data_IF_155514768158
#
_entry.id   IF_155514768158
#
_cell.length_a   1.000
_cell.length_b   1.000
_cell.length_c   1.000
_cell.angle_alpha   90.00
_cell.angle_beta   90.00
_cell.angle_gamma   90.00
#
_symmetry.space_group_name_H-M   'P 1'
#
loop_
_entity.id
_entity.type
_entity.pdbx_description
1 polymer ?
#
# COMPACT_ATOMS: atom_id res chain seq x y z
N UNK A 1 -5.22 -5.18 6.82
CA UNK A 1 -6.28 -5.53 7.45
C UNK A 1 -7.41 -4.14 6.97
N UNK A 2 -8.67 -4.22 6.78
CA UNK A 2 -9.32 -3.02 6.78
C UNK A 2 -10.75 -3.11 7.50
N UNK A 3 -11.30 -2.45 7.67
CA UNK A 3 -13.08 -2.36 7.84
C UNK A 3 -13.61 -1.23 7.73
N UNK A 4 -14.59 -1.42 6.96
CA UNK A 4 -15.36 -0.15 6.16
C UNK A 4 -16.73 -0.14 6.84
N UNK A 5 -17.30 0.68 7.09
CA UNK A 5 -18.47 0.92 8.16
C UNK A 5 -19.30 1.86 6.95
N UNK A 6 -20.51 1.29 6.03
CA UNK A 6 -21.48 1.93 6.05
C UNK A 6 -22.15 3.22 6.91
N UNK A 7 -22.03 4.13 6.83
CA UNK A 7 -23.04 5.22 7.90
C UNK A 7 -24.67 5.44 7.82
N UNK A 8 -25.36 5.26 6.33
CA UNK A 8 -25.68 5.80 5.61
C UNK A 8 -25.66 5.34 4.15
N UNK A 9 -26.77 4.88 3.27
CA UNK A 9 -27.11 4.79 1.56
C UNK A 9 -26.03 5.51 0.81
N UNK A 10 -25.65 6.65 1.84
CA UNK A 10 -24.57 7.73 0.56
C UNK A 10 -23.26 8.17 1.60
N UNK A 11 -22.86 7.92 2.12
CA UNK A 11 -21.61 8.03 3.25
C UNK A 11 -21.37 6.63 3.66
N UNK A 12 -19.47 6.41 3.53
CA UNK A 12 -19.06 5.25 4.57
C UNK A 12 -17.93 6.01 5.07
N UNK A 13 -17.54 5.03 5.97
CA UNK A 13 -16.14 5.47 7.22
C UNK A 13 -15.57 4.32 6.79
N UNK A 14 -14.23 4.22 6.53
CA UNK A 14 -13.07 3.39 6.59
C UNK A 14 -11.97 3.48 7.33
N UNK A 15 -11.62 2.35 8.28
CA UNK A 15 -10.19 2.39 8.81
C UNK A 15 -9.41 1.37 7.78
N UNK A 16 -8.34 1.72 8.25
CA UNK A 16 -7.06 0.43 7.45
C UNK A 16 -5.69 0.32 8.57
N UNK A 17 -5.37 -0.41 8.85
CA UNK A 17 -3.94 -1.04 9.54
C UNK A 17 -3.16 -1.88 8.66
N UNK A 18 -1.98 -1.57 8.10
CA UNK A 18 -1.04 -2.48 7.48
C UNK A 18 -0.07 -2.49 8.18
N UNK A 19 1.34 -3.95 7.95
CA UNK A 19 2.55 -3.50 8.70
C UNK A 19 3.19 -4.49 8.01
N UNK A 20 4.47 -4.26 7.33
CA UNK A 20 5.60 -4.99 6.66
C UNK A 20 6.66 -5.21 7.32
N UNK A 21 6.28 -6.38 7.94
CA UNK A 21 7.88 -6.80 8.75
C UNK A 21 9.00 -7.77 8.03
N UNK A 22 10.36 -7.01 8.01
CA UNK A 22 11.43 -7.76 7.13
C UNK A 22 11.72 -9.03 8.14
N UNK A 23 11.83 -8.95 9.37
CA UNK A 23 12.28 -10.19 10.36
C UNK A 23 13.35 -9.61 10.50
N UNK A 24 14.36 -10.39 11.69
CA UNK A 24 15.67 -10.47 12.69
C UNK A 24 16.53 -11.42 11.71
N UNK A 25 18.06 -10.06 11.55
CA UNK A 25 19.01 -10.83 11.34
C UNK A 25 20.10 -10.31 12.28
N UNK A 26 21.52 -11.30 12.44
CA UNK A 26 22.39 -10.39 12.92
C UNK A 26 23.02 -9.98 12.75
N UNK A 27 23.71 -8.86 13.68
CA UNK A 27 24.21 -7.94 12.95
C UNK A 27 25.97 -8.44 13.02
N UNK A 28 26.63 -7.77 11.13
CA UNK A 28 28.05 -8.67 11.29
C UNK A 28 28.88 -7.03 11.54
N UNK A 29 29.79 -7.58 11.15
CA UNK A 29 31.41 -6.85 11.03
C UNK A 29 32.35 -7.78 10.19
N UNK A 30 33.06 -6.96 9.51
CA UNK A 30 34.50 -7.26 8.90
C UNK A 30 34.78 -8.41 10.13
N UNK A 31 34.89 -7.79 11.11
CA UNK A 31 35.90 -8.89 11.99
C UNK A 31 35.08 -9.74 12.61
N UNK A 32 33.12 -9.92 12.90
CA UNK A 32 32.80 -10.27 13.11
C UNK A 32 31.72 -11.43 11.93
N UNK A 33 32.17 -11.98 10.88
CA UNK A 33 31.04 -12.01 9.90
C UNK A 33 29.61 -12.97 10.42
N UNK A 34 29.78 -13.94 10.90
CA UNK A 34 28.62 -14.74 11.41
C UNK A 34 27.90 -14.08 12.65
N UNK A 35 28.17 -12.84 12.80
CA UNK A 35 26.75 -12.05 13.97
C UNK A 35 28.18 -11.69 15.32
N UNK A 36 27.72 -10.25 15.76
CA UNK A 36 28.38 -9.75 17.13
C UNK A 36 27.76 -10.22 18.09
N UNK A 37 26.40 -10.81 18.16
CA UNK A 37 25.65 -11.27 19.34
C UNK A 37 24.20 -10.46 19.23
N UNK A 38 24.15 -9.81 18.66
CA UNK A 38 23.45 -8.22 18.44
C UNK A 38 22.57 -8.85 17.13
N UNK A 39 20.94 -8.61 17.18
CA UNK A 39 20.28 -8.73 16.27
C UNK A 39 19.70 -7.21 15.74
N UNK A 40 19.14 -7.24 14.28
CA UNK A 40 18.47 -5.93 14.00
C UNK A 40 16.81 -6.89 13.49
N UNK A 41 16.12 -5.46 12.90
CA UNK A 41 15.21 -5.82 12.58
C UNK A 41 14.57 -4.74 11.84
N UNK A 42 13.66 -4.57 10.61
CA UNK A 42 13.20 -3.67 10.49
C UNK A 42 11.50 -3.79 10.21
N UNK A 43 10.42 -2.70 10.19
CA UNK A 43 9.46 -2.57 10.43
C UNK A 43 8.89 -1.42 9.94
N UNK A 44 7.66 -1.66 8.80
CA UNK A 44 6.84 -0.49 8.55
C UNK A 44 5.12 -0.79 8.98
N UNK A 45 4.84 0.82 9.40
CA UNK A 45 3.44 0.60 9.79
C UNK A 45 2.68 1.76 8.32
N UNK A 46 1.58 1.05 8.52
CA UNK A 46 0.41 1.79 8.14
C UNK A 46 -0.51 1.80 8.44
N UNK A 47 -1.32 3.01 8.48
CA UNK A 47 -2.13 3.33 9.23
C UNK A 47 -3.51 4.20 9.18
N UNK A 48 -4.29 4.59 8.63
CA UNK A 48 -5.36 5.02 7.49
C UNK A 48 -7.08 4.95 8.34
N UNK A 49 -7.52 6.58 7.59
CA UNK A 49 -8.63 6.67 8.12
C UNK A 49 -9.15 7.31 6.87
N UNK A 50 -10.69 6.51 6.54
CA UNK A 50 -10.98 7.12 5.12
C UNK A 50 -12.38 7.34 5.62
N UNK A 51 -12.69 8.47 4.23
CA UNK A 51 -14.56 8.99 4.44
C UNK A 51 -14.89 8.81 3.19
N UNK A 52 -15.58 8.19 2.50
CA UNK A 52 -15.94 8.80 0.80
C UNK A 52 -17.64 8.58 1.34
N UNK A 53 -17.83 9.68 0.04
CA UNK A 53 -19.37 10.15 -0.06
C UNK A 53 -20.30 9.90 -1.37
N UNK A 54 -20.65 9.45 -2.15
CA UNK A 54 -21.92 9.78 -3.26
C UNK A 54 -22.69 11.25 -3.19
N UNK A 55 -22.07 11.77 -4.19
CA UNK A 55 -22.83 13.41 -4.56
C UNK A 55 -24.23 12.93 -5.56
N UNK A 56 -23.82 11.70 -6.10
CA UNK A 56 -25.04 11.71 -7.00
C UNK A 56 -25.39 10.16 -7.16
N UNK A 57 -26.13 9.59 -8.14
CA UNK A 57 -26.36 8.39 -8.34
C UNK A 57 -24.80 7.64 -9.30
N UNK A 58 -24.27 8.63 -9.75
CA UNK A 58 -22.86 8.11 -10.32
C UNK A 58 -21.30 8.40 -10.05
N UNK A 59 -22.34 9.31 -9.34
CA UNK A 59 -20.52 10.05 -8.65
C UNK A 59 -19.92 10.00 -7.33
N UNK A 60 -18.59 9.42 -6.74
CA UNK A 60 -18.35 9.28 -5.60
C UNK A 60 -17.20 10.32 -5.41
N UNK A 61 -16.86 10.35 -4.46
CA UNK A 61 -16.14 10.97 -4.02
C UNK A 61 -15.74 10.61 -2.47
N UNK A 62 -14.01 10.09 -2.56
CA UNK A 62 -13.65 9.94 -0.88
C UNK A 62 -11.98 10.82 -0.65
N UNK A 63 -11.85 10.48 1.01
CA UNK A 63 -10.52 11.16 0.94
C UNK A 63 -10.02 9.97 2.07
N UNK A 64 -8.69 10.42 2.28
CA UNK A 64 -7.77 9.35 4.00
C UNK A 64 -7.02 10.27 4.13
N UNK A 65 -7.24 10.13 4.95
CA UNK A 65 -5.64 10.47 6.03
C UNK A 65 -4.85 9.85 6.81
N UNK A 66 -3.45 9.09 6.25
CA UNK A 66 -2.41 8.29 6.51
C UNK A 66 -1.55 8.76 7.50
N UNK A 67 -1.25 7.99 8.80
CA UNK A 67 0.23 7.94 9.24
C UNK A 67 0.82 7.06 8.85
N UNK A 68 2.46 6.97 8.32
CA UNK A 68 3.20 6.03 8.02
C UNK A 68 4.30 5.97 8.91
N UNK A 69 4.83 4.88 9.55
CA UNK A 69 5.89 4.94 10.47
C UNK A 69 6.90 3.84 9.53
N UNK A 70 8.48 4.13 9.67
CA UNK A 70 8.99 3.20 9.10
C UNK A 70 10.49 3.03 10.15
N UNK A 71 10.33 1.38 11.27
CA UNK A 71 11.67 1.56 12.01
C UNK A 71 12.51 0.69 11.14
N UNK A 72 13.92 1.30 11.19
CA UNK A 72 15.15 0.20 10.97
C UNK A 72 15.85 0.39 12.06
N UNK A 73 16.10 -0.81 12.80
CA UNK A 73 16.92 -1.20 14.05
C UNK A 73 16.33 0.01 14.90
N UNK A 74 17.57 0.67 15.42
CA UNK A 74 17.14 1.90 16.22
C UNK A 74 16.66 3.30 16.18
N UNK A 75 16.45 3.55 14.92
CA UNK A 75 15.99 4.76 14.09
C UNK A 75 14.40 4.38 13.84
N UNK A 76 13.95 5.62 13.20
CA UNK A 76 12.79 5.91 12.73
C UNK A 76 12.42 6.88 12.33
N UNK A 77 11.49 7.12 11.07
CA UNK A 77 11.23 7.96 10.49
C UNK A 77 9.42 7.65 10.49
N UNK A 78 9.00 9.43 10.37
CA UNK A 78 7.15 9.20 10.37
C UNK A 78 7.13 10.25 9.52
N UNK A 79 5.78 10.12 8.74
CA UNK A 79 4.77 10.72 8.01
C UNK A 79 3.31 11.21 7.72
N UNK A 80 2.72 11.96 7.65
CA UNK A 80 1.58 12.11 7.28
C UNK A 80 1.31 12.06 5.86
N UNK A 81 -0.41 11.71 5.28
CA UNK A 81 -0.12 12.06 3.90
C UNK A 81 -1.46 11.80 3.81
N UNK A 82 -2.08 12.70 2.71
CA UNK A 82 -3.41 12.66 2.37
C UNK A 82 -3.94 11.58 0.77
N UNK A 83 -4.98 11.25 0.77
CA UNK A 83 -5.41 10.67 -0.68
C UNK A 83 -6.53 11.08 -0.87
N UNK A 84 -6.82 11.49 -2.17
CA UNK A 84 -7.99 11.63 -2.39
C UNK A 84 -8.85 10.75 -4.25
N UNK A 85 -9.59 10.52 -3.87
CA UNK A 85 -10.13 9.42 -5.03
C UNK A 85 -11.67 9.82 -5.24
N UNK A 86 -11.77 9.63 -6.48
CA UNK A 86 -13.35 9.94 -7.31
C UNK A 86 -13.42 8.82 -8.13
N UNK A 87 -14.83 8.89 -8.18
CA UNK A 87 -15.51 7.34 -9.17
C UNK A 87 -16.46 7.81 -9.65
N UNK A 88 -16.88 7.84 -11.19
CA UNK A 88 -17.89 8.16 -11.93
C UNK A 88 -18.14 6.81 -12.43
N UNK A 89 -19.48 6.82 -12.61
CA UNK A 89 -20.51 5.31 -13.23
C UNK A 89 -21.16 6.35 -14.31
N UNK A 90 -20.54 6.10 -15.54
CA UNK A 90 -21.14 6.56 -16.88
C UNK A 90 -22.37 5.67 -16.99
N UNK A 91 -23.21 6.70 -18.29
CA UNK A 91 -24.22 5.60 -19.13
C UNK A 91 -24.26 4.86 -19.97
N UNK A 92 -23.02 4.50 -20.22
CA UNK A 92 -22.50 3.42 -20.94
C UNK A 92 -22.30 2.10 -20.42
N UNK A 93 -23.25 1.45 -20.52
CA UNK A 93 -23.02 -0.84 -19.97
C UNK A 93 -22.54 -0.06 -18.31
N UNK A 94 -22.89 0.48 -17.52
CA UNK A 94 -22.11 0.98 -15.87
C UNK A 94 -20.87 1.46 -16.27
N UNK A 95 -19.82 1.62 -17.09
CA UNK A 95 -18.57 1.58 -17.25
C UNK A 95 -18.51 2.48 -16.31
N UNK A 96 -16.88 2.35 -15.46
CA UNK A 96 -16.62 3.36 -14.11
C UNK A 96 -15.33 3.94 -14.85
N UNK A 97 -15.15 4.92 -14.59
CA UNK A 97 -14.03 6.34 -14.86
C UNK A 97 -13.46 6.52 -13.13
N UNK A 98 -12.32 6.21 -12.71
CA UNK A 98 -11.52 6.45 -11.40
C UNK A 98 -10.70 7.43 -11.99
N UNK A 99 -10.08 8.21 -10.73
CA UNK A 99 -9.35 9.11 -10.46
C UNK A 99 -8.85 8.99 -9.03
N UNK A 100 -7.07 8.77 -9.05
CA UNK A 100 -7.36 9.38 -7.48
C UNK A 100 -5.46 9.80 -7.31
N UNK A 101 -5.47 10.34 -6.31
CA UNK A 101 -3.89 11.18 -5.92
C UNK A 101 -3.79 10.67 -4.42
N UNK A 102 -2.67 9.66 -4.44
CA UNK A 102 -2.02 9.22 -3.16
C UNK A 102 -0.85 9.92 -2.60
N UNK A 103 -0.61 9.66 -1.19
CA UNK A 103 0.41 9.95 -0.42
C UNK A 103 0.58 11.28 -0.95
N UNK A 104 0.00 12.71 -0.79
CA UNK A 104 0.48 13.70 -0.57
C UNK A 104 0.72 14.25 0.89
N UNK A 105 1.86 14.44 0.91
CA UNK A 105 2.13 14.41 2.33
C UNK A 105 3.72 15.15 2.62
N UNK A 106 4.00 14.86 4.03
CA UNK A 106 5.19 15.24 4.26
C UNK A 106 6.17 14.78 3.94
N UNK A 107 7.85 15.20 4.24
CA UNK A 107 8.65 14.29 4.02
C UNK A 107 9.38 13.75 5.68
N UNK A 108 9.81 12.48 5.37
CA UNK A 108 10.15 11.75 6.52
C UNK A 108 11.44 12.01 6.36
N UNK A 109 11.66 11.32 7.76
CA UNK A 109 13.57 11.48 8.09
C UNK A 109 13.85 10.93 9.07
N UNK A 110 14.65 9.83 8.87
CA UNK A 110 15.43 8.80 10.09
C UNK A 110 15.81 9.75 11.40
N UNK A 111 15.23 9.47 12.52
CA UNK A 111 15.53 9.93 13.94
C UNK A 111 15.93 8.64 14.58
N UNK A 112 16.88 8.78 15.20
CA UNK A 112 17.43 7.35 16.30
C UNK A 112 18.54 7.87 17.12
N UNK A 113 18.88 7.04 18.11
CA UNK A 113 20.06 7.19 18.97
C UNK A 113 21.15 6.63 18.26
N UNK A 114 21.41 6.05 17.66
CA UNK A 114 22.54 5.83 16.51
C UNK A 114 22.73 6.87 15.77
N UNK A 115 22.40 7.99 15.57
CA UNK A 115 22.53 9.37 15.23
C UNK A 115 23.24 10.25 16.35
N UNK A 116 23.33 10.14 17.88
CA UNK A 116 23.15 11.02 18.53
C UNK A 116 25.32 10.39 18.89
N UNK A 117 26.02 11.13 19.07
CA UNK A 117 27.11 11.29 19.15
C UNK A 117 27.52 12.17 20.43
N UNK A 118 28.67 11.97 20.74
CA UNK A 118 29.28 12.78 21.44
C UNK A 118 30.64 14.24 20.44
N UNK A 119 30.22 15.01 20.54
CA UNK A 119 31.10 15.86 19.89
C UNK A 119 31.57 16.57 21.07
N UNK A 120 33.16 17.32 20.73
CA UNK A 120 33.65 18.20 21.35
C UNK A 120 34.03 19.55 20.41
N UNK A 121 33.18 20.67 20.68
CA UNK A 121 33.51 21.62 20.07
C UNK A 121 35.03 22.61 19.99
N UNK A 122 35.51 22.15 20.81
CA UNK A 122 37.06 22.78 20.90
C UNK A 122 37.78 21.55 21.68
N UNK A 123 38.63 20.71 21.17
CA UNK A 123 39.20 19.71 21.56
C UNK A 123 40.32 20.39 22.19
N UNK A 124 40.83 21.21 21.64
CA UNK A 124 42.40 21.91 22.40
C UNK A 124 41.97 22.53 24.14
N UNK A 125 40.77 22.87 23.91
CA UNK A 125 40.41 23.37 25.67
C UNK A 125 39.95 22.48 26.63
N UNK A 126 40.75 22.45 27.73
CA UNK A 126 40.70 21.56 29.07
C UNK A 126 39.63 21.67 29.94
N UNK A 127 39.27 22.97 30.03
CA UNK A 127 37.98 23.49 30.69
C UNK A 127 36.86 23.03 29.99
N UNK A 128 36.42 22.98 28.69
CA UNK A 128 35.30 22.21 28.21
C UNK A 128 34.62 20.69 28.57
N UNK A 129 33.18 20.95 28.33
CA UNK A 129 32.88 19.58 28.05
C UNK A 129 32.92 18.41 27.20
N UNK A 130 33.83 17.69 26.85
CA UNK A 130 33.96 17.04 25.57
C UNK A 130 32.52 16.43 25.08
N UNK A 131 32.02 16.11 26.17
CA UNK A 131 30.77 14.62 25.69
C UNK A 131 29.36 15.30 25.52
N UNK A 132 29.38 16.38 24.93
CA UNK A 132 28.06 17.40 24.34
C UNK A 132 27.27 16.39 23.30
N UNK A 133 26.43 15.70 23.85
CA UNK A 133 25.45 15.34 22.59
C UNK A 133 25.23 16.15 21.21
N UNK A 134 25.66 15.51 20.04
CA UNK A 134 25.43 16.46 18.80
C UNK A 134 24.53 14.94 17.97
N UNK A 135 23.74 15.93 17.55
CA UNK A 135 22.95 14.45 16.80
C UNK A 135 23.23 15.21 14.83
N UNK A 136 23.72 13.91 14.31
CA UNK A 136 23.79 13.79 13.13
C UNK A 136 22.55 13.88 12.08
N UNK A 137 22.10 15.08 11.72
CA UNK A 137 21.18 15.09 10.92
C UNK A 137 21.31 14.26 9.42
N UNK A 138 19.71 13.50 9.23
CA UNK A 138 20.02 12.57 8.34
C UNK A 138 18.78 13.80 7.05
N UNK A 139 18.87 13.01 5.79
CA UNK A 139 17.94 13.83 4.65
C UNK A 139 16.81 13.44 4.88
N UNK A 140 15.81 14.46 4.63
CA UNK A 140 14.61 13.67 4.47
C UNK A 140 13.81 13.33 3.09
N UNK A 141 12.74 12.48 3.24
CA UNK A 141 12.58 11.60 1.80
C UNK A 141 11.08 12.04 1.28
N UNK A 142 10.74 12.48 0.25
CA UNK A 142 8.97 12.56 0.26
C UNK A 142 8.97 11.42 0.28
N UNK A 143 7.05 11.55 0.89
CA UNK A 143 6.50 9.69 0.39
C UNK A 143 5.93 10.03 -1.33
N UNK A 144 6.38 8.96 -1.53
CA UNK A 144 6.29 9.07 -3.24
C UNK A 144 4.75 8.85 -3.69
N UNK A 145 4.82 10.22 -4.24
CA UNK A 145 3.31 10.47 -4.56
C UNK A 145 2.67 9.81 -6.21
N UNK A 146 1.43 9.70 -6.02
CA UNK A 146 0.76 8.42 -6.84
C UNK A 146 -0.30 9.05 -7.60
N UNK A 147 -0.59 9.66 -8.95
CA UNK A 147 -2.06 9.82 -9.91
C UNK A 147 -2.28 8.38 -10.36
N UNK A 148 -3.00 8.20 -10.13
CA UNK A 148 -3.83 7.19 -10.92
C UNK A 148 -5.01 7.46 -11.40
N UNK A 149 -5.72 6.63 -12.77
CA UNK A 149 -6.34 7.17 -13.39
C UNK A 149 -6.40 5.59 -14.35
N UNK A 150 -7.83 5.20 -14.01
CA UNK A 150 -8.44 3.97 -14.46
C UNK A 150 -10.09 3.85 -15.31
N UNK A 151 -9.85 2.77 -16.01
CA UNK A 151 -11.49 2.50 -17.00
C UNK A 151 -11.43 1.41 -16.47
N UNK A 152 -12.78 0.73 -16.04
CA UNK A 152 -13.65 -0.45 -15.88
C UNK A 152 -14.87 -0.89 -16.12
N UNK A 153 -15.19 -2.06 -16.86
CA UNK A 153 -16.38 -2.10 -17.55
C UNK A 153 -17.04 -4.04 -17.52
N UNK A 154 -18.08 -3.98 -17.15
CA UNK A 154 -19.03 -4.98 -17.64
C UNK A 154 -19.04 -5.19 -18.86
N UNK A 155 -18.28 -5.97 -19.60
CA UNK A 155 -17.80 -6.20 -20.99
C UNK A 155 -19.43 -7.20 -21.52
N UNK A 156 -18.91 -8.92 -20.80
CA UNK A 156 -20.53 -9.22 -20.40
C UNK A 156 -20.95 -9.81 -19.29
N UNK A 157 -22.44 -9.62 -19.32
CA UNK A 157 -23.21 -9.82 -18.24
C UNK A 157 -24.54 -10.54 -18.93
N UNK A 158 -24.61 -12.06 -18.16
CA UNK A 158 -25.53 -12.83 -18.83
C UNK A 158 -25.91 -13.50 -17.51
N UNK A 159 -27.34 -13.65 -17.37
CA UNK A 159 -27.62 -14.24 -16.08
C UNK A 159 -27.03 -13.91 -14.69
N UNK A 160 -26.26 -15.37 -14.41
CA UNK A 160 -25.25 -15.81 -13.39
C UNK A 160 -23.66 -14.93 -13.41
N UNK A 161 -23.36 -14.55 -14.56
CA UNK A 161 -21.82 -14.54 -14.85
C UNK A 161 -21.93 -13.17 -15.48
N UNK A 162 -20.63 -12.88 -15.00
CA UNK A 162 -19.85 -11.00 -15.72
C UNK A 162 -18.49 -11.43 -15.60
N UNK A 163 -18.27 -10.70 -16.81
CA UNK A 163 -17.01 -10.45 -17.54
C UNK A 163 -16.67 -9.06 -17.04
N UNK A 164 -16.07 -8.96 -16.39
CA UNK A 164 -15.19 -7.08 -16.05
C UNK A 164 -13.99 -7.50 -16.67
N UNK A 165 -13.56 -6.15 -17.49
CA UNK A 165 -12.17 -5.68 -17.79
C UNK A 165 -11.79 -4.40 -17.51
N UNK A 166 -10.61 -4.07 -16.98
CA UNK A 166 -10.45 -2.99 -16.64
C UNK A 166 -8.81 -2.53 -16.91
N UNK A 167 -8.60 -0.93 -17.32
CA UNK A 167 -7.36 -1.12 -17.59
C UNK A 167 -6.76 0.59 -16.56
N UNK A 168 -5.86 0.10 -16.03
CA UNK A 168 -5.08 2.18 -15.06
C UNK A 168 -3.90 2.17 -15.32
N UNK A 169 -4.06 3.69 -15.53
CA UNK A 169 -2.40 3.99 -15.92
C UNK A 169 -2.17 4.63 -14.21
N UNK A 170 -1.13 4.60 -13.84
CA UNK A 170 -0.10 4.89 -12.68
C UNK A 170 1.01 5.56 -12.75
N UNK A 171 0.79 6.96 -12.63
CA UNK A 171 1.86 7.75 -12.93
C UNK A 171 2.35 7.98 -11.29
N UNK A 172 3.35 7.79 -10.81
CA UNK A 172 4.28 7.88 -9.79
C UNK A 172 5.52 9.14 -9.97
N UNK A 173 5.21 9.80 -9.16
CA UNK A 173 6.68 11.19 -9.22
C UNK A 173 8.28 11.01 -9.20
N UNK A 174 8.20 9.90 -8.44
CA UNK A 174 10.03 9.34 -8.57
C UNK A 174 9.75 8.10 -9.50
N UNK A 175 9.14 7.77 -10.33
CA UNK A 175 9.26 6.74 -11.50
C UNK A 175 8.71 6.36 -12.57
N UNK A 176 8.89 5.59 -13.27
CA UNK A 176 7.92 5.58 -14.58
C UNK A 176 6.71 5.14 -14.69
N UNK A 177 6.12 6.12 -15.47
CA UNK A 177 4.33 5.44 -15.77
C UNK A 177 3.99 4.00 -16.32
N UNK A 178 3.51 3.28 -15.69
CA UNK A 178 2.87 1.90 -15.72
C UNK A 178 1.64 1.80 -16.22
N UNK A 179 0.97 1.22 -17.30
CA UNK A 179 -0.08 1.01 -17.43
C UNK A 179 -0.47 -0.49 -16.89
N UNK A 180 -1.64 -1.04 -16.30
CA UNK A 180 -2.21 -2.22 -16.07
C UNK A 180 -3.05 -2.71 -16.65
N UNK A 181 -3.12 -4.20 -17.05
CA UNK A 181 -4.33 -4.55 -17.42
C UNK A 181 -5.21 -5.71 -16.96
N UNK A 182 -6.33 -5.87 -16.88
CA UNK A 182 -6.74 -7.25 -15.89
C UNK A 182 -8.61 -7.84 -16.23
N UNK A 183 -8.82 -8.46 -15.91
CA UNK A 183 -9.82 -9.04 -16.53
C UNK A 183 -10.68 -9.93 -14.94
N UNK A 184 -11.79 -9.47 -14.81
CA UNK A 184 -12.57 -10.69 -13.31
C UNK A 184 -13.40 -11.28 -14.10
N UNK A 185 -13.23 -12.48 -14.06
CA UNK A 185 -14.51 -13.28 -14.02
C UNK A 185 -15.40 -14.06 -13.06
N UNK A 186 -16.70 -13.54 -13.02
CA UNK A 186 -17.84 -13.97 -11.85
C UNK A 186 -18.61 -14.72 -12.53
N UNK A 187 -18.73 -15.74 -11.76
CA UNK A 187 -19.91 -16.59 -11.56
C UNK A 187 -20.93 -16.82 -10.18
N UNK A 188 -22.05 -16.12 -10.35
CA UNK A 188 -22.96 -16.46 -9.47
C UNK A 188 -22.37 -15.39 -7.67
N UNK A 189 -21.94 -14.52 -7.77
CA UNK A 189 -21.06 -13.74 -7.05
C UNK A 189 -20.12 -15.05 -5.87
N UNK A 190 -20.37 -16.21 -6.64
CA UNK A 190 -20.00 -16.94 -5.55
C UNK A 190 -18.45 -17.08 -5.68
N UNK A 191 -17.49 -17.63 -6.80
CA UNK A 191 -17.08 -17.74 -7.85
C UNK A 191 -15.92 -16.58 -8.54
N UNK A 192 -15.16 -16.35 -8.49
CA UNK A 192 -13.71 -15.27 -9.26
C UNK A 192 -12.64 -15.59 -9.83
N UNK A 193 -12.53 -15.80 -10.77
CA UNK A 193 -11.16 -16.06 -11.62
C UNK A 193 -11.08 -14.22 -11.68
N UNK A 194 -9.43 -14.37 -11.81
CA UNK A 194 -8.90 -12.66 -11.96
C UNK A 194 -7.43 -13.17 -12.61
N UNK A 195 -7.05 -12.33 -13.99
CA UNK A 195 -6.28 -12.66 -14.56
C UNK A 195 -5.88 -11.00 -14.39
N UNK A 196 -4.01 -10.70 -14.98
CA UNK A 196 -3.68 -9.10 -15.08
C UNK A 196 -2.45 -9.33 -15.23
N UNK A 197 -1.99 -8.44 -16.11
CA UNK A 197 -0.91 -8.12 -16.43
C UNK A 197 -0.27 -6.52 -15.82
N UNK A 198 0.75 -6.56 -15.09
CA UNK A 198 0.96 -5.39 -14.76
C UNK A 198 2.54 -5.05 -15.57
N UNK A 199 2.16 -3.29 -15.17
CA UNK A 199 3.57 -2.77 -15.83
C UNK A 199 4.25 -3.04 -17.36
N UNK A 200 3.06 -2.79 -18.16
CA UNK A 200 3.27 -2.93 -19.47
C UNK A 200 4.36 -1.79 -19.93
N UNK A 201 4.56 -1.06 -19.67
CA UNK A 201 5.29 0.14 -20.27
C UNK A 201 6.50 0.14 -19.72
N UNK A 202 6.79 -0.21 -18.97
CA UNK A 202 8.38 -0.07 -18.25
C UNK A 202 9.21 -1.17 -18.65
N UNK A 203 10.40 -0.64 -19.35
CA UNK A 203 11.40 -1.71 -19.64
C UNK A 203 11.98 -2.40 -18.53
N UNK A 204 12.53 -2.20 -17.30
CA UNK A 204 12.93 -2.92 -16.45
C UNK A 204 11.68 -3.41 -15.89
N UNK A 205 11.24 -4.14 -15.98
CA UNK A 205 9.56 -4.80 -14.96
C UNK A 205 9.83 -6.26 -14.54
N UNK A 206 10.56 -6.47 -13.72
CA UNK A 206 10.18 -7.88 -13.21
C UNK A 206 8.94 -8.80 -12.66
N UNK A 207 8.15 -7.49 -12.08
CA UNK A 207 6.21 -7.66 -12.11
C UNK A 207 5.75 -7.89 -13.67
N UNK A 208 5.03 -9.03 -14.00
CA UNK A 208 4.47 -9.42 -14.84
C UNK A 208 2.86 -10.34 -14.60
N UNK A 209 2.58 -11.17 -14.87
CA UNK A 209 1.64 -11.95 -15.01
C UNK A 209 0.78 -12.11 -13.57
N UNK A 210 -0.14 -11.56 -13.03
CA UNK A 210 -0.92 -11.79 -11.71
C UNK A 210 -2.25 -13.04 -12.15
N UNK A 211 -2.67 -13.72 -11.16
CA UNK A 211 -3.61 -14.71 -11.67
C UNK A 211 -4.01 -14.50 -9.52
N UNK A 212 -5.26 -14.96 -9.87
CA UNK A 212 -6.17 -15.29 -8.29
C UNK A 212 -7.47 -16.21 -8.84
N UNK A 213 -7.81 -16.87 -7.74
CA UNK A 213 -9.20 -17.28 -7.56
C UNK A 213 -9.54 -16.86 -6.06
N UNK A 214 -10.95 -16.78 -6.48
CA UNK A 214 -12.02 -16.46 -5.26
C UNK A 214 -12.99 -16.97 -5.54
N UNK A 215 -13.44 -17.27 -3.79
CA UNK A 215 -14.75 -17.71 -3.12
C UNK A 215 -15.31 -16.97 -2.30
N UNK A 216 -16.75 -16.92 -2.43
CA UNK A 216 -17.66 -16.15 -1.72
C UNK A 216 -18.56 -16.70 -1.15
N UNK A 217 -18.65 -17.56 0.10
CA UNK A 217 -20.28 -17.92 0.93
C UNK A 217 -21.11 -17.58 1.82
N UNK A 218 -22.45 -17.35 1.57
CA UNK A 218 -22.97 -17.02 3.05
C UNK A 218 -23.01 -17.98 3.74
N UNK A 219 -22.55 -17.39 4.82
CA UNK A 219 -22.96 -18.69 6.62
C UNK A 219 -23.97 -18.21 7.12
N UNK A 220 -24.66 -18.54 7.30
CA UNK A 220 -25.99 -17.85 8.27
C UNK A 220 -25.61 -17.78 9.79
N UNK A 221 -25.86 -16.53 9.81
CA UNK A 221 -25.48 -15.97 11.53
C UNK A 221 -23.46 -15.25 11.49
N UNK A 222 -22.87 -15.28 10.43
CA UNK A 222 -21.90 -14.75 9.91
C UNK A 222 -21.62 -13.77 8.96
N UNK A 223 -22.60 -13.80 8.03
CA UNK A 223 -22.88 -13.16 6.89
C UNK A 223 -22.10 -13.64 5.66
N UNK A 224 -21.28 -12.59 4.87
CA UNK A 224 -21.40 -13.36 3.71
C UNK A 224 -19.63 -13.56 4.27
N UNK A 225 -18.77 -14.87 3.70
CA UNK A 225 -17.09 -14.61 4.10
C UNK A 225 -16.51 -15.16 2.61
N UNK A 226 -15.80 -14.59 2.22
CA UNK A 226 -14.77 -14.17 1.02
C UNK A 226 -13.67 -14.95 1.34
N UNK A 227 -12.83 -15.73 0.56
CA UNK A 227 -11.45 -16.10 0.29
C UNK A 227 -11.41 -15.99 -0.70
N UNK A 228 -9.81 -15.24 -0.92
CA UNK A 228 -9.28 -14.59 -1.93
C UNK A 228 -7.74 -15.53 -2.13
N UNK A 229 -6.81 -15.92 -2.97
CA UNK A 229 -5.81 -16.19 -3.44
C UNK A 229 -5.10 -15.71 -4.48
N UNK A 230 -4.24 -14.86 -4.69
CA UNK A 230 -3.20 -14.80 -5.98
C UNK A 230 -1.58 -14.58 -5.78
N UNK A 231 -1.39 -15.04 -7.23
CA UNK A 231 -0.16 -15.59 -7.66
C UNK A 231 0.33 -14.51 -8.15
N UNK A 232 1.32 -13.79 -7.55
CA UNK A 232 2.18 -12.93 -8.44
C UNK A 232 3.49 -13.52 -9.28
N UNK A 233 3.85 -13.33 -10.50
CA UNK A 233 5.14 -13.30 -10.75
C UNK A 233 6.04 -12.15 -10.39
N UNK A 234 7.37 -12.51 -10.11
CA UNK A 234 8.31 -11.35 -9.60
C UNK A 234 9.20 -11.43 -9.73
N UNK A 235 9.49 -12.54 -10.67
CA UNK A 235 11.14 -12.14 -11.19
C UNK A 235 12.51 -12.88 -10.14
N UNK A 236 13.14 -11.77 -9.95
CA UNK A 236 14.27 -11.92 -8.68
C UNK A 236 13.82 -12.15 -7.84
N UNK A 237 12.80 -11.59 -7.13
CA UNK A 237 12.22 -11.73 -6.21
C UNK A 237 11.34 -13.23 -6.04
N UNK A 238 11.33 -14.23 -6.73
CA UNK A 238 10.16 -15.41 -6.82
C UNK A 238 9.19 -15.22 -6.76
N UNK A 239 8.07 -16.02 -6.75
CA UNK A 239 6.58 -16.29 -6.80
C UNK A 239 6.21 -16.14 -5.82
N UNK A 240 5.20 -14.38 -5.50
CA UNK A 240 4.32 -13.90 -4.19
C UNK A 240 3.13 -14.85 -4.23
N UNK A 241 3.10 -15.08 -3.31
CA UNK A 241 1.54 -15.57 -2.70
C UNK A 241 1.38 -15.04 -1.81
N UNK A 242 -0.46 -14.47 -2.18
CA UNK A 242 -0.72 -13.76 -1.32
C UNK A 242 -2.45 -14.53 -0.97
N UNK A 243 -2.53 -14.34 0.38
CA UNK A 243 -4.11 -14.82 0.62
C UNK A 243 -4.75 -13.68 1.51
N UNK A 244 -5.93 -13.89 1.20
CA UNK A 244 -7.51 -12.79 1.62
C UNK A 244 -8.55 -13.33 2.07
N UNK A 245 -8.55 -12.71 3.77
CA UNK A 245 -10.02 -13.21 4.11
C UNK A 245 -10.66 -11.86 3.98
N UNK A 246 -12.17 -12.16 3.98
CA UNK A 246 -13.14 -10.82 4.05
C UNK A 246 -14.60 -11.89 4.71
N UNK A 247 -15.00 -10.24 5.66
CA UNK A 247 -16.34 -10.59 6.02
C UNK A 247 -16.80 -9.53 6.01
N UNK A 248 -18.31 -9.51 5.18
CA UNK A 248 -19.62 -8.61 5.00
C UNK A 248 -20.68 -8.97 6.01
N UNK A 249 -21.38 -8.03 6.43
CA UNK A 249 -22.59 -8.09 7.31
C UNK A 249 -23.52 -7.13 6.83
#
# INVERSE_FOLDING_TARGET
GAVILNLDGVNAFGANLAVLDYGEENVTTVQQPEGNGLRWSAQDLYAALAYARNLTDRFSMGGSVKYIRQKIYNESASGFALDIGLLYITRFNGMRLGVSISNFGTEMRMEGKDLLHPYDQDPNNLGNNPTITSEQKTAGWPLPLFYRVGVSMDVVKVSQTALLLAVDAVIPSDNSTVLNVGGEFNWNEIFFLRAGYKSLMREDTEEGLATGVGFKYFVPGLGKIGIDYAYNDYGLLEEIHTWGVSFTF
#
